data_IF_644753793753
#
_entry.id   IF_644753793753
#
_cell.length_a   1.000
_cell.length_b   1.000
_cell.length_c   1.000
_cell.angle_alpha   90.00
_cell.angle_beta   90.00
_cell.angle_gamma   90.00
#
_symmetry.space_group_name_H-M   'P 1'
#
loop_
_entity.id
_entity.type
_entity.pdbx_description
1 polymer ?
#
# COMPACT_ATOMS: atom_id res chain seq x y z
N UNK A 1 -14.04 -6.52 5.99
CA UNK A 1 -13.19 -5.19 5.08
C UNK A 1 -14.53 -4.11 4.76
N UNK A 2 -15.10 -4.62 4.19
CA UNK A 2 -16.49 -3.44 4.31
C UNK A 2 -16.79 -1.97 5.13
N UNK A 3 -17.01 -2.82 6.16
CA UNK A 3 -17.25 -1.62 7.37
C UNK A 3 -16.09 -1.08 7.46
N UNK A 4 -14.85 -1.28 7.31
CA UNK A 4 -13.86 -1.01 7.90
C UNK A 4 -13.43 0.90 6.78
N UNK A 5 -13.79 0.19 5.57
CA UNK A 5 -13.63 1.22 4.45
C UNK A 5 -15.12 2.59 4.48
N UNK A 6 -16.14 2.14 4.74
CA UNK A 6 -17.66 3.15 5.04
C UNK A 6 -16.64 4.21 6.21
N UNK A 7 -16.00 3.64 7.42
CA UNK A 7 -15.88 4.35 8.69
C UNK A 7 -14.55 5.36 8.68
N UNK A 8 -13.46 4.83 7.80
CA UNK A 8 -12.10 5.82 6.90
C UNK A 8 -13.20 6.77 6.08
N UNK A 9 -14.39 7.16 5.86
CA UNK A 9 -14.52 7.96 4.88
C UNK A 9 -14.63 7.50 3.25
N UNK A 10 -14.67 6.48 2.94
CA UNK A 10 -14.15 5.84 1.74
C UNK A 10 -15.63 6.14 1.22
N UNK A 11 -17.38 6.26 1.66
CA UNK A 11 -17.91 6.42 0.94
C UNK A 11 -18.16 7.63 0.80
N UNK A 12 -18.70 7.79 -0.47
CA UNK A 12 -19.89 6.83 -1.42
C UNK A 12 -18.76 5.76 -2.33
N UNK A 13 -17.95 5.38 -2.28
CA UNK A 13 -16.54 4.99 -3.40
C UNK A 13 -15.84 3.83 -2.49
N UNK A 14 -15.83 2.73 -3.36
CA UNK A 14 -15.80 1.13 -3.53
C UNK A 14 -14.26 0.04 -3.21
N UNK A 15 -14.42 -0.24 -2.21
CA UNK A 15 -13.45 -1.30 -1.43
C UNK A 15 -14.40 -2.82 -2.11
N UNK A 16 -14.28 -3.22 -3.29
CA UNK A 16 -14.77 -4.60 -3.85
C UNK A 16 -13.65 -5.67 -3.38
N UNK A 17 -14.28 -6.33 -2.15
CA UNK A 17 -13.11 -7.96 -1.60
C UNK A 17 -13.80 -8.85 -2.03
N UNK A 18 -14.82 -8.55 -3.15
CA UNK A 18 -15.64 -9.31 -4.22
C UNK A 18 -16.14 -8.53 -5.37
N UNK A 19 -15.70 -8.86 -6.18
CA UNK A 19 -16.58 -8.54 -7.53
C UNK A 19 -17.99 -8.33 -7.22
N UNK A 20 -18.74 -7.10 -6.32
CA UNK A 20 -20.01 -7.36 -5.96
C UNK A 20 -20.51 -7.37 -6.90
N UNK A 21 -22.10 -7.36 -7.08
CA UNK A 21 -23.36 -6.56 -7.91
C UNK A 21 -23.54 -5.18 -8.46
N UNK A 22 -22.68 -4.66 -7.31
CA UNK A 22 -22.54 -2.90 -7.14
C UNK A 22 -20.95 -2.32 -7.80
N UNK A 23 -20.22 -3.48 -8.49
CA UNK A 23 -19.43 -2.21 -9.98
C UNK A 23 -19.96 -2.78 -10.57
N UNK A 24 -20.38 -1.45 -11.47
CA UNK A 24 -20.66 -0.89 -12.34
C UNK A 24 -19.82 -1.67 -13.28
N UNK A 25 -19.87 -2.73 -14.09
CA UNK A 25 -19.17 -3.71 -15.14
C UNK A 25 -17.81 -2.80 -16.06
N UNK A 26 -18.36 -1.37 -15.92
CA UNK A 26 -17.73 -0.42 -16.66
C UNK A 26 -16.95 -0.07 -15.89
N UNK A 27 -16.89 0.42 -14.61
CA UNK A 27 -15.50 0.84 -14.02
C UNK A 27 -14.41 0.22 -14.04
N UNK A 28 -14.18 -1.04 -13.92
CA UNK A 28 -13.67 -1.99 -13.56
C UNK A 28 -12.04 -2.45 -15.05
N UNK A 29 -11.26 -1.42 -15.26
CA UNK A 29 -9.53 -1.29 -15.93
C UNK A 29 -9.59 -2.81 -16.14
N UNK A 30 -9.33 -2.68 -17.69
CA UNK A 30 -9.18 -4.23 -18.19
C UNK A 30 -7.71 -4.56 -18.08
N UNK A 31 -7.05 -5.58 -17.47
CA UNK A 31 -6.18 -5.97 -16.62
C UNK A 31 -5.17 -6.47 -17.90
N UNK A 32 -4.07 -6.48 -18.48
CA UNK A 32 -2.74 -6.74 -19.33
C UNK A 32 -2.01 -7.65 -18.89
N UNK A 33 -1.70 -9.03 -19.36
CA UNK A 33 -0.23 -9.57 -19.03
C UNK A 33 0.73 -9.16 -19.71
N UNK A 34 2.04 -9.07 -19.33
CA UNK A 34 3.42 -8.85 -19.63
C UNK A 34 3.25 -9.28 -21.42
N UNK A 35 2.80 -10.13 -22.21
CA UNK A 35 2.73 -10.45 -23.42
C UNK A 35 1.12 -9.81 -23.65
N UNK A 36 0.64 -8.74 -23.33
CA UNK A 36 -0.70 -7.72 -23.83
C UNK A 36 -1.83 -8.33 -23.75
N UNK A 37 -1.86 -10.07 -23.34
CA UNK A 37 -2.88 -10.78 -23.55
C UNK A 37 -3.91 -10.33 -22.07
N UNK A 38 -5.36 -10.20 -22.44
CA UNK A 38 -6.12 -9.71 -20.84
C UNK A 38 -6.18 -10.48 -20.12
N UNK A 39 -6.28 -10.07 -19.08
CA UNK A 39 -6.80 -10.66 -17.58
C UNK A 39 -7.44 -9.98 -16.66
N UNK A 40 -7.64 -10.74 -16.40
CA UNK A 40 -8.92 -10.88 -14.66
C UNK A 40 -8.40 -11.52 -13.47
N UNK A 41 -8.53 -10.47 -12.07
CA UNK A 41 -8.16 -11.11 -10.83
C UNK A 41 -8.90 -12.23 -10.79
N UNK A 42 -8.74 -13.65 -10.45
CA UNK A 42 -9.09 -14.98 -10.03
C UNK A 42 -8.92 -15.42 -8.98
N UNK A 43 -10.20 -15.83 -8.81
CA UNK A 43 -10.64 -16.41 -6.99
C UNK A 43 -9.70 -17.23 -6.29
N UNK A 44 -9.18 -17.22 -5.15
CA UNK A 44 -8.55 -18.21 -4.25
C UNK A 44 -8.89 -18.17 -3.20
N UNK A 45 -8.20 -19.32 -2.89
CA UNK A 45 -8.24 -19.66 -0.98
C UNK A 45 -7.81 -18.19 -0.35
N UNK A 46 -8.33 -17.51 0.45
CA UNK A 46 -7.99 -16.11 0.93
C UNK A 46 -7.78 -15.51 0.06
N UNK A 47 -8.16 -15.12 -0.92
CA UNK A 47 -8.02 -13.86 -2.06
C UNK A 47 -8.54 -12.65 -1.47
N UNK A 48 -9.62 -12.68 -0.82
CA UNK A 48 -10.11 -11.33 -0.69
C UNK A 48 -9.30 -10.82 0.74
N UNK A 49 -8.35 -11.38 1.59
CA UNK A 49 -7.89 -11.30 2.40
C UNK A 49 -6.34 -11.15 1.97
N UNK A 50 -5.74 -11.42 1.06
CA UNK A 50 -4.38 -11.22 0.63
C UNK A 50 -3.66 -10.16 -0.90
N UNK A 51 -5.19 -10.41 -1.39
CA UNK A 51 -5.06 -9.37 -2.80
C UNK A 51 -6.48 -9.33 -3.79
N UNK A 52 -7.46 -9.48 -3.14
CA UNK A 52 -8.76 -9.24 -3.42
C UNK A 52 -9.43 -7.80 -3.91
N UNK A 53 -8.76 -6.96 -3.62
CA UNK A 53 -9.68 -5.31 -3.22
C UNK A 53 -9.53 -4.47 -4.93
N UNK A 54 -10.50 -4.38 -5.11
CA UNK A 54 -10.66 -3.35 -6.35
C UNK A 54 -10.86 -2.18 -5.75
N UNK A 55 -10.09 -1.15 -6.35
CA UNK A 55 -10.31 -0.05 -6.12
C UNK A 55 -10.14 1.25 -6.70
N UNK A 56 -10.58 2.73 -6.95
CA UNK A 56 -9.82 3.77 -7.65
C UNK A 56 -8.81 4.28 -7.39
N UNK A 57 -8.52 5.26 -7.75
CA UNK A 57 -7.34 6.40 -7.38
C UNK A 57 -7.69 6.94 -6.60
N UNK A 58 -8.88 7.64 -6.72
CA UNK A 58 -9.45 8.89 -5.31
C UNK A 58 -9.81 7.88 -4.00
N UNK A 59 -10.21 6.76 -4.00
CA UNK A 59 -10.13 5.78 -2.74
C UNK A 59 -8.86 5.31 -1.95
N UNK A 60 -7.99 5.20 -3.00
CA UNK A 60 -6.35 4.70 -2.34
C UNK A 60 -5.71 6.42 -1.93
N UNK A 61 -6.15 6.98 -2.40
CA UNK A 61 -5.52 8.48 -2.02
C UNK A 61 -6.28 8.92 -0.62
N UNK A 62 -7.42 8.98 -0.64
CA UNK A 62 -7.75 9.14 0.74
C UNK A 62 -7.32 8.16 2.09
N UNK A 63 -7.35 6.71 1.59
CA UNK A 63 -6.70 5.97 2.37
C UNK A 63 -5.08 6.05 2.75
N UNK A 64 -4.39 6.84 1.51
CA UNK A 64 -2.89 7.22 2.18
C UNK A 64 -3.32 8.53 2.80
N UNK A 65 -4.04 9.28 2.36
CA UNK A 65 -4.45 10.60 3.40
C UNK A 65 -4.24 10.31 4.88
N UNK A 66 -5.60 9.31 5.06
CA UNK A 66 -5.91 8.51 6.34
C UNK A 66 -4.75 7.84 7.20
N UNK A 67 -4.03 7.26 6.53
CA UNK A 67 -2.52 6.81 7.16
C UNK A 67 -1.14 8.10 7.52
N UNK A 68 -1.33 9.28 6.61
CA UNK A 68 -0.88 10.09 6.71
C UNK A 68 -1.15 11.25 7.62
N UNK A 69 -2.81 10.63 8.51
CA UNK A 69 -3.00 11.55 9.34
C UNK A 69 -3.60 12.96 8.65
N UNK A 70 -3.61 13.16 7.56
CA UNK A 70 -4.22 14.02 6.63
C UNK A 70 -6.12 13.76 6.44
N UNK A 71 -6.93 13.07 7.18
CA UNK A 71 -7.84 12.77 6.83
C UNK A 71 -8.35 12.43 8.46
N UNK A 72 -9.31 13.05 8.80
CA UNK A 72 -9.65 13.02 10.40
C UNK A 72 -10.54 11.45 10.21
N UNK A 73 -10.02 11.04 11.20
CA UNK A 73 -10.53 9.23 12.02
C UNK A 73 -10.70 9.64 13.24
N UNK A 74 -12.20 9.04 13.12
CA UNK A 74 -12.74 8.77 14.48
C UNK A 74 -11.88 8.07 15.41
N UNK A 75 -11.62 8.03 16.73
CA UNK A 75 -10.63 7.52 17.84
C UNK A 75 -10.32 6.07 17.29
N UNK A 76 -11.43 5.21 17.28
CA UNK A 76 -11.21 3.84 17.17
C UNK A 76 -10.70 3.41 15.77
N UNK A 77 -10.71 4.29 15.10
CA UNK A 77 -9.73 3.95 13.40
C UNK A 77 -8.60 4.87 13.54
N UNK A 78 -8.18 5.96 13.83
CA UNK A 78 -7.04 6.15 14.10
C UNK A 78 -6.08 5.33 14.62
N UNK A 79 -6.68 4.60 15.98
CA UNK A 79 -5.98 3.75 16.43
C UNK A 79 -5.57 2.44 15.75
N UNK A 80 -6.42 2.04 14.63
CA UNK A 80 -6.00 0.86 14.18
C UNK A 80 -5.41 1.25 13.30
N UNK A 81 -5.28 2.23 12.50
CA UNK A 81 -4.76 2.60 11.28
C UNK A 81 -2.87 3.23 12.27
N UNK A 82 -2.74 3.52 13.51
CA UNK A 82 -1.44 4.09 13.70
C UNK A 82 -1.45 2.13 14.18
N UNK A 83 -2.11 1.32 14.63
CA UNK A 83 -0.88 0.23 14.67
C UNK A 83 -0.65 -0.72 14.04
N UNK A 84 -0.99 -0.14 12.69
CA UNK A 84 -0.74 -1.27 10.93
C UNK A 84 0.59 -0.33 11.22
N UNK A 85 1.31 0.91 11.52
CA UNK A 85 2.25 1.27 11.29
C UNK A 85 3.14 1.24 12.39
N UNK A 86 3.39 0.47 13.22
CA UNK A 86 4.24 0.04 14.48
C UNK A 86 5.33 -0.72 13.72
N UNK A 87 6.76 -0.20 13.72
CA UNK A 87 7.25 -1.27 13.24
C UNK A 87 8.17 -2.16 14.34
N UNK A 88 8.25 -3.32 14.20
CA UNK A 88 7.91 -4.34 14.88
C UNK A 88 9.52 -5.18 14.75
N UNK A 89 9.94 -5.16 13.89
CA UNK A 89 11.16 -5.87 13.83
C UNK A 89 12.10 -4.86 12.51
N UNK A 90 13.88 -5.70 12.91
CA UNK A 90 14.36 -5.54 11.10
C UNK A 90 14.45 -6.64 10.74
N UNK A 91 14.18 -6.27 9.17
CA UNK A 91 14.94 -7.59 8.35
C UNK A 91 16.24 -6.65 7.20
N UNK A 92 16.96 -7.21 7.62
CA UNK A 92 18.04 -6.90 7.00
C UNK A 92 18.07 -5.11 6.69
N UNK A 93 17.67 -4.56 7.66
CA UNK A 93 17.94 -2.34 6.87
C UNK A 93 16.03 -2.72 6.69
N UNK A 94 15.10 -3.30 6.86
CA UNK A 94 13.90 -2.93 6.04
C UNK A 94 13.41 -2.96 7.50
N UNK A 95 12.57 -2.12 8.07
CA UNK A 95 11.34 -2.48 8.75
C UNK A 95 10.32 -2.87 8.45
N UNK A 96 9.73 -4.21 9.44
CA UNK A 96 8.51 -5.21 8.84
C UNK A 96 7.35 -4.33 10.49
N UNK A 97 6.67 -4.20 9.87
CA UNK A 97 5.16 -3.74 10.39
C UNK A 97 3.99 -4.35 10.13
N UNK A 98 2.71 -4.07 10.40
CA UNK A 98 1.59 -5.26 10.16
C UNK A 98 1.64 -4.75 8.84
N UNK A 99 1.87 -5.36 7.61
CA UNK A 99 1.84 -5.42 5.97
C UNK A 99 2.40 -4.21 5.85
N UNK A 100 2.98 -3.22 6.22
CA UNK A 100 3.38 -2.08 6.15
C UNK A 100 4.94 -2.41 5.97
N UNK A 101 5.99 -1.92 5.12
CA UNK A 101 7.44 -1.94 5.06
C UNK A 101 8.06 -0.46 4.92
N UNK A 102 8.21 0.24 6.55
CA UNK A 102 8.71 1.47 6.28
C UNK A 102 10.21 1.38 6.21
N UNK A 103 10.53 2.80 4.75
CA UNK A 103 11.71 3.06 5.15
C UNK A 103 12.03 4.64 5.63
N UNK A 104 13.27 4.23 6.47
CA UNK A 104 13.44 5.68 7.21
C UNK A 104 13.27 6.55 5.84
N UNK A 105 13.05 7.83 5.97
CA UNK A 105 13.25 9.13 4.90
C UNK A 105 14.47 10.04 5.60
N UNK A 106 15.53 10.51 5.08
CA UNK A 106 15.67 10.10 3.84
C UNK A 106 16.52 8.99 3.57
N UNK A 107 15.95 7.90 2.38
CA UNK A 107 16.37 6.91 1.99
C UNK A 107 16.80 7.14 0.61
N UNK A 108 18.04 5.97 0.31
CA UNK A 108 18.62 6.03 -1.16
C UNK A 108 18.14 5.35 -2.00
N UNK A 109 17.77 5.13 -3.43
CA UNK A 109 17.27 4.45 -4.18
C UNK A 109 17.36 2.74 -4.64
N UNK A 110 19.01 3.01 -4.34
CA UNK A 110 19.09 1.90 -3.99
C UNK A 110 18.85 0.77 -2.59
N UNK A 111 18.41 1.32 -1.71
CA UNK A 111 18.12 0.75 -0.62
C UNK A 111 16.62 0.66 -0.77
N UNK A 112 16.09 1.27 -1.14
CA UNK A 112 14.84 1.14 -1.31
C UNK A 112 14.36 -0.18 -2.77
N UNK A 113 15.41 -0.01 -3.32
CA UNK A 113 15.46 -1.14 -4.81
C UNK A 113 15.86 -2.52 -4.16
N UNK A 114 16.68 -2.31 -2.65
CA UNK A 114 17.45 -4.17 -2.28
C UNK A 114 15.89 -4.27 -1.31
N UNK A 115 15.19 -4.13 -0.72
CA UNK A 115 14.22 -3.92 -0.01
C UNK A 115 13.33 -4.99 -0.68
N UNK A 116 12.81 -4.72 -2.12
CA UNK A 116 12.27 -5.27 -2.87
C UNK A 116 12.60 -6.76 -3.57
N UNK A 117 14.04 -6.61 -3.14
CA UNK A 117 14.88 -7.79 -3.45
C UNK A 117 14.48 -8.76 -2.54
N UNK A 118 14.17 -8.69 -1.02
CA UNK A 118 13.65 -9.28 -0.17
C UNK A 118 12.10 -9.97 -0.20
N UNK A 119 11.41 -10.14 -1.21
CA UNK A 119 10.33 -10.55 -1.21
C UNK A 119 10.15 -11.99 -1.74
N UNK A 120 9.90 -12.45 -0.55
CA UNK A 120 9.33 -13.81 -0.99
C UNK A 120 10.89 -14.70 -0.31
N UNK A 121 11.91 -14.21 -0.09
CA UNK A 121 13.18 -14.70 0.02
C UNK A 121 12.50 -14.53 1.80
N UNK A 122 13.25 -15.70 2.64
CA UNK A 122 13.86 -16.22 4.06
C UNK A 122 14.70 -15.03 4.93
N UNK A 123 14.37 -14.59 5.23
CA UNK A 123 15.33 -13.30 6.15
C UNK A 123 14.95 -13.31 7.54
N UNK A 124 15.85 -13.32 8.22
CA UNK A 124 16.28 -13.71 9.78
C UNK A 124 15.71 -11.71 10.16
N UNK A 125 14.77 -11.78 11.29
CA UNK A 125 14.05 -10.85 11.49
C UNK A 125 14.69 -10.51 13.50
N UNK A 126 14.74 -9.25 13.55
CA UNK A 126 15.38 -9.62 14.83
C UNK A 126 14.30 -8.05 15.49
N UNK A 127 13.57 -8.46 15.99
CA UNK A 127 12.70 -7.76 16.66
C UNK A 127 13.28 -6.36 17.59
N UNK A 128 12.42 -5.48 17.40
CA UNK A 128 12.64 -3.93 18.05
C UNK A 128 12.70 -3.76 19.43
N UNK A 129 13.30 -3.32 20.86
CA UNK A 129 13.13 -3.14 21.64
C UNK A 129 13.32 -1.73 22.12
N UNK A 130 12.73 -0.67 22.36
CA UNK A 130 10.74 -0.64 21.87
C UNK A 130 10.43 -1.17 20.28
N UNK A 131 9.56 -1.50 20.08
CA UNK A 131 8.65 -0.47 19.08
C UNK A 131 8.95 -0.01 18.36
N UNK A 132 9.26 0.69 17.51
CA UNK A 132 9.26 2.20 16.32
C UNK A 132 8.03 2.76 16.34
N UNK A 133 8.00 3.78 16.58
CA UNK A 133 6.36 4.23 16.27
C UNK A 133 6.30 4.76 14.94
N UNK A 134 4.80 4.48 14.24
CA UNK A 134 4.83 5.27 13.13
C UNK A 134 5.03 6.66 12.32
N UNK A 135 5.10 6.45 10.94
CA UNK A 135 6.12 7.64 10.06
C UNK A 135 4.74 8.13 9.04
N UNK A 136 5.11 9.43 9.14
CA UNK A 136 3.92 9.94 8.00
C UNK A 136 4.66 10.43 6.52
N UNK A 137 4.63 9.37 5.79
CA UNK A 137 5.22 9.25 4.47
C UNK A 137 4.65 8.40 3.40
N UNK A 138 3.75 8.77 2.55
CA UNK A 138 3.34 7.59 1.39
C UNK A 138 3.22 8.37 0.12
N UNK A 139 3.16 7.41 -0.40
CA UNK A 139 2.66 7.54 -2.42
C UNK A 139 1.74 6.60 -2.85
N UNK A 140 0.96 6.58 -3.61
CA UNK A 140 0.47 5.89 -4.49
C UNK A 140 0.37 5.54 -5.70
N UNK A 141 0.65 4.50 -6.51
CA UNK A 141 0.91 3.99 -7.95
C UNK A 141 0.05 3.30 -8.49
N UNK A 142 -1.30 3.28 -9.44
CA UNK A 142 -1.97 2.30 -9.80
C UNK A 142 -1.30 2.54 -11.77
N UNK A 143 -0.89 0.76 -11.94
CA UNK A 143 -1.49 0.50 -13.46
C UNK A 143 -2.50 -0.98 -13.52
N UNK A 144 -2.82 -1.15 -14.98
CA UNK A 144 -3.30 -2.04 -15.27
C UNK A 144 -2.52 -2.81 -16.19
N UNK A 145 -1.55 -3.09 -16.34
CA UNK A 145 -0.20 -4.08 -17.19
C UNK A 145 0.43 -4.41 -15.77
N UNK A 146 0.98 -5.36 -16.16
CA UNK A 146 2.38 -6.09 -14.88
C UNK A 146 3.19 -5.37 -15.50
N UNK A 147 4.58 -4.75 -14.82
CA UNK A 147 5.42 -4.53 -14.41
C UNK A 147 6.34 -4.53 -13.74
N UNK A 148 7.89 -4.34 -13.51
CA UNK A 148 8.78 -4.47 -12.21
C UNK A 148 8.23 -3.77 -11.21
N UNK A 149 8.57 -4.51 -9.95
CA UNK A 149 8.18 -3.48 -8.65
C UNK A 149 8.77 -2.33 -8.75
N UNK A 150 10.73 -2.79 -9.08
CA UNK A 150 11.61 -1.74 -9.24
C UNK A 150 10.92 -0.50 -9.59
N UNK A 151 10.64 -0.31 -10.57
CA UNK A 151 10.04 0.46 -12.04
C UNK A 151 8.67 1.42 -11.15
N UNK A 152 8.19 0.78 -9.95
CA UNK A 152 7.54 1.62 -9.53
C UNK A 152 7.84 2.09 -8.38
N UNK A 153 8.26 1.38 -7.13
CA UNK A 153 9.61 1.95 -6.44
C UNK A 153 10.26 2.77 -7.23
N UNK A 154 10.85 3.19 -8.28
CA UNK A 154 11.51 4.34 -8.83
C UNK A 154 11.05 5.45 -8.76
N UNK A 155 9.93 5.32 -9.66
CA UNK A 155 8.77 6.46 -10.09
C UNK A 155 7.94 7.13 -9.23
N UNK A 156 7.91 6.39 -7.45
CA UNK A 156 7.57 6.77 -6.45
C UNK A 156 8.47 7.67 -5.90
N UNK A 157 9.60 7.01 -5.85
CA UNK A 157 10.95 7.64 -5.01
C UNK A 157 11.02 9.13 -5.59
N UNK A 158 11.17 9.28 -7.15
CA UNK A 158 11.49 10.79 -7.71
C UNK A 158 10.47 11.11 -7.35
N UNK A 159 9.26 10.76 -7.42
CA UNK A 159 8.18 11.80 -7.11
C UNK A 159 8.03 12.40 -5.75
N UNK A 160 8.16 11.75 -4.43
CA UNK A 160 8.59 12.42 -2.97
C UNK A 160 9.95 13.17 -3.34
N UNK A 161 10.80 12.55 -3.64
CA UNK A 161 12.18 13.20 -3.59
C UNK A 161 12.21 14.70 -4.50
N UNK A 162 11.10 14.22 -5.24
CA UNK A 162 11.17 15.98 -6.17
C UNK A 162 10.36 17.06 -5.53
N UNK A 163 9.47 16.75 -4.27
CA UNK A 163 8.26 17.11 -3.56
C UNK A 163 9.20 17.94 -2.11
N UNK A 164 9.98 16.96 -1.96
CA UNK A 164 10.89 17.62 -0.61
C UNK A 164 12.08 18.20 -1.02
N UNK A 165 12.07 18.00 -1.70
CA UNK A 165 13.32 19.03 -2.21
C UNK A 165 12.81 20.49 -3.14
N UNK A 166 11.69 20.78 -3.07
CA UNK A 166 10.67 21.49 -3.36
C UNK A 166 10.14 22.32 -2.39
N UNK A 167 10.12 21.61 -1.01
CA UNK A 167 9.44 22.68 0.08
C UNK A 167 10.86 23.00 0.89
N UNK A 168 12.34 22.73 0.58
CA UNK A 168 13.64 23.33 1.43
C UNK A 168 13.90 24.67 0.42
#
# INVERSE_FOLDING_TARGET
>A
MRAIGERIGLAPIRFVFRISRRSRRGDDAQGYTKRNGPIRLKAGVLASEAYGVGSCMADRSRFVGANMELVPLGKKWARAVNATRVGYQDARGMVQSLIWEPHPYPVSIDALLASDDLIGKDVAATPFKPPLPPKQVGVVILANKSYPLSAGAAAGYRIVDSIVRAER
#
